data_IF_232002694387
#
_entry.id   IF_232002694387
#
_cell.length_a   1.000
_cell.length_b   1.000
_cell.length_c   1.000
_cell.angle_alpha   90.00
_cell.angle_beta   90.00
_cell.angle_gamma   90.00
#
_symmetry.space_group_name_H-M   'P 1'
#
loop_
_entity.id
_entity.type
_entity.pdbx_description
1 polymer ?
#
# COMPACT_ATOMS: atom_id res chain seq x y z
N UNK A 1 -25.54 -21.57 -6.11
CA UNK A 1 -24.84 -21.48 -4.47
C UNK A 1 -24.12 -20.95 -4.90
N UNK A 2 -24.12 -19.39 -4.47
CA UNK A 2 -23.34 -18.25 -3.99
C UNK A 2 -22.21 -18.56 -2.61
N UNK A 3 -20.80 -18.49 -2.87
CA UNK A 3 -20.33 -18.41 -1.43
C UNK A 3 -18.43 -18.84 -1.93
N UNK A 4 -17.87 -18.07 -2.16
CA UNK A 4 -16.84 -17.34 -1.54
C UNK A 4 -15.93 -17.84 -1.09
N UNK A 5 -14.57 -17.47 -0.88
CA UNK A 5 -13.72 -17.27 -0.15
C UNK A 5 -12.00 -17.17 -0.47
N UNK A 6 -12.44 -15.76 -1.36
CA UNK A 6 -11.02 -15.82 -1.51
C UNK A 6 -10.25 -15.01 -0.38
N UNK A 7 -9.73 -15.71 0.19
CA UNK A 7 -9.06 -16.41 1.52
C UNK A 7 -7.81 -16.60 1.18
N UNK A 8 -7.00 -15.89 0.78
CA UNK A 8 -5.54 -16.55 1.50
C UNK A 8 -5.31 -14.43 1.60
N UNK A 9 -6.29 -14.30 3.15
CA UNK A 9 -5.39 -14.16 4.14
C UNK A 9 -4.28 -13.61 3.93
N UNK A 10 -4.32 -12.50 4.49
CA UNK A 10 -3.53 -11.61 5.06
C UNK A 10 -1.73 -11.65 5.24
N UNK A 11 -1.33 -10.86 3.63
CA UNK A 11 0.24 -10.99 3.70
C UNK A 11 0.26 -9.57 4.52
N UNK A 12 0.51 -10.14 6.24
CA UNK A 12 0.90 -9.74 7.42
C UNK A 12 2.15 -9.37 6.93
N UNK A 13 2.39 -8.68 5.77
CA UNK A 13 3.94 -7.45 5.60
C UNK A 13 3.99 -7.07 6.74
N UNK A 14 4.65 -7.02 8.15
CA UNK A 14 5.27 -5.96 8.43
C UNK A 14 5.83 -4.94 7.74
N UNK A 15 4.87 -3.42 7.99
CA UNK A 15 5.22 -2.32 7.44
C UNK A 15 6.74 -2.56 6.42
N UNK A 16 6.74 -2.57 5.22
CA UNK A 16 8.18 -2.73 4.59
C UNK A 16 8.59 -1.03 4.56
N UNK A 17 9.27 -0.70 5.65
CA UNK A 17 9.96 0.64 5.79
C UNK A 17 11.18 0.55 4.80
N UNK A 18 10.85 1.47 4.12
CA UNK A 18 10.84 2.14 2.79
C UNK A 18 11.86 2.08 2.10
N UNK A 19 11.95 0.86 2.11
CA UNK A 19 13.65 -0.64 1.78
C UNK A 19 13.51 -0.70 0.52
N UNK A 20 12.35 -0.55 -0.59
CA UNK A 20 12.12 -0.22 -2.05
C UNK A 20 12.20 1.30 -2.18
N UNK A 21 12.32 1.51 -1.44
CA UNK A 21 12.55 3.24 -2.05
C UNK A 21 14.13 4.33 -1.34
N UNK A 22 14.37 3.05 -0.66
CA UNK A 22 16.13 3.37 0.17
C UNK A 22 17.34 3.63 -1.20
N UNK A 23 16.95 3.20 -2.17
CA UNK A 23 17.71 3.36 -3.49
C UNK A 23 17.58 4.82 -4.16
N UNK A 24 16.82 4.94 -4.04
CA UNK A 24 16.04 6.28 -4.89
C UNK A 24 16.67 7.54 -4.24
N UNK A 25 17.47 8.28 -5.14
CA UNK A 25 17.27 9.81 -4.69
C UNK A 25 16.40 10.59 -3.78
N UNK A 26 17.00 11.25 -2.83
CA UNK A 26 15.79 11.70 -1.69
C UNK A 26 14.89 12.55 -2.35
N UNK A 27 14.56 13.42 -3.72
CA UNK A 27 14.68 14.48 -4.34
C UNK A 27 12.93 13.31 -5.03
N UNK A 28 13.24 12.16 -5.23
CA UNK A 28 12.85 11.05 -5.85
C UNK A 28 11.70 9.84 -5.27
N UNK A 29 12.26 9.70 -4.22
CA UNK A 29 11.57 8.96 -2.78
C UNK A 29 10.14 9.82 -2.76
N UNK A 30 9.87 10.86 -1.88
CA UNK A 30 8.48 11.60 -2.49
C UNK A 30 7.57 11.13 -3.73
N UNK A 31 8.07 11.65 -4.23
CA UNK A 31 7.63 11.41 -5.48
C UNK A 31 6.67 9.89 -5.38
N UNK A 32 7.74 9.24 -5.45
CA UNK A 32 7.52 7.48 -5.84
C UNK A 32 6.75 6.80 -4.30
N UNK A 33 6.56 7.39 -2.93
CA UNK A 33 5.76 7.22 -2.26
C UNK A 33 4.26 7.83 -2.70
N UNK A 34 3.90 9.19 -3.36
CA UNK A 34 3.15 10.01 -3.36
C UNK A 34 2.45 8.82 -4.52
N UNK A 35 3.03 8.28 -5.33
CA UNK A 35 2.52 7.78 -6.49
C UNK A 35 1.97 6.34 -5.90
N UNK A 36 2.63 5.52 -4.83
CA UNK A 36 1.75 4.04 -4.22
C UNK A 36 0.59 4.23 -3.55
N UNK A 37 0.82 6.10 -2.57
CA UNK A 37 -0.36 6.07 -1.83
C UNK A 37 -1.45 6.36 -2.84
N UNK A 38 -1.37 7.19 -3.88
CA UNK A 38 -2.69 7.34 -5.10
C UNK A 38 -3.01 6.06 -5.53
N UNK A 39 -2.15 4.97 -6.11
CA UNK A 39 -2.55 3.58 -6.31
C UNK A 39 -3.22 2.85 -5.50
N UNK A 40 -3.07 2.79 -4.03
CA UNK A 40 -3.69 2.49 -2.79
C UNK A 40 -5.38 3.16 -2.78
N UNK A 41 -5.00 4.18 -3.07
CA UNK A 41 -6.28 4.88 -3.17
C UNK A 41 -7.52 4.84 -4.38
N UNK A 42 -6.74 4.97 -5.55
CA UNK A 42 -7.34 4.24 -6.54
C UNK A 42 -8.09 3.04 -6.88
N UNK A 43 -7.20 2.30 -6.64
CA UNK A 43 -7.39 0.21 -6.16
C UNK A 43 -8.55 0.38 -5.13
N UNK A 44 -9.09 0.85 -3.95
CA UNK A 44 -9.96 1.01 -3.12
C UNK A 44 -11.07 1.41 -3.46
N UNK A 45 -12.18 0.31 -2.87
CA UNK A 45 -13.66 0.08 -3.65
C UNK A 45 -14.69 0.74 -2.12
N UNK A 46 -13.97 1.09 -1.25
CA UNK A 46 -14.57 1.79 0.47
C UNK A 46 -12.89 3.04 0.56
N UNK A 47 -13.81 4.00 1.28
CA UNK A 47 -13.00 5.00 1.97
C UNK A 47 -11.51 4.57 2.38
N UNK A 48 -10.31 4.60 2.36
CA UNK A 48 -9.11 4.22 2.93
C UNK A 48 -8.98 5.13 4.28
N UNK A 49 -8.68 4.44 5.17
CA UNK A 49 -8.37 4.71 6.52
C UNK A 49 -6.76 5.27 6.66
N UNK A 50 -6.39 6.62 7.32
CA UNK A 50 -5.32 6.69 7.48
C UNK A 50 -4.15 5.52 8.00
N UNK A 51 -4.18 4.50 9.53
CA UNK A 51 -3.33 3.61 9.30
C UNK A 51 -3.49 2.49 8.21
N UNK A 52 -3.98 2.18 6.84
CA UNK A 52 -3.86 1.97 5.86
C UNK A 52 -2.73 2.44 5.32
N UNK A 53 -2.48 3.78 5.16
CA UNK A 53 -1.70 4.99 4.22
C UNK A 53 -0.43 4.69 4.87
N UNK A 54 -0.31 4.52 6.24
CA UNK A 54 0.91 4.69 6.91
C UNK A 54 1.69 3.32 6.40
N UNK A 55 1.13 2.40 5.73
CA UNK A 55 2.04 1.33 5.54
C UNK A 55 2.84 0.97 4.55
N UNK A 56 2.59 2.54 3.67
CA UNK A 56 2.75 2.65 2.12
C UNK A 56 3.98 2.54 2.18
#
# INVERSE_FOLDING_TARGET
MVGAAARKAQNNQPALLDTELEHLPADLRWREWMGRVEAVIFAANEPVRREVLARV
#
